data_IF_238514089109
#
_entry.id   IF_238514089109
#
_cell.length_a   1.000
_cell.length_b   1.000
_cell.length_c   1.000
_cell.angle_alpha   90.00
_cell.angle_beta   90.00
_cell.angle_gamma   90.00
#
_symmetry.space_group_name_H-M   'P 1'
#
loop_
_entity.id
_entity.type
_entity.pdbx_description
1 polymer ?
#
# COMPACT_ATOMS: atom_id res chain seq x y z
N UNK A 1 19.23 -11.98 3.21
CA UNK A 1 17.28 -12.53 3.77
C UNK A 1 16.49 -10.89 3.67
N UNK A 2 15.54 -11.22 2.82
CA UNK A 2 14.20 -10.54 2.09
C UNK A 2 13.19 -10.40 3.57
N UNK A 3 13.10 -9.16 3.35
CA UNK A 3 12.13 -8.90 4.95
C UNK A 3 11.75 -7.77 3.95
N UNK A 4 10.17 -7.46 4.64
CA UNK A 4 9.18 -6.71 4.08
C UNK A 4 9.02 -5.57 5.32
N UNK A 5 8.79 -4.47 5.36
CA UNK A 5 9.19 -3.50 6.15
C UNK A 5 7.47 -2.68 6.55
N UNK A 6 7.20 -2.07 7.10
CA UNK A 6 5.84 -1.40 7.58
C UNK A 6 6.13 -0.48 7.88
N UNK A 7 5.74 0.68 7.43
CA UNK A 7 5.75 2.24 8.51
C UNK A 7 4.59 3.07 8.47
N UNK A 8 3.84 2.99 9.25
CA UNK A 8 2.37 3.49 9.60
C UNK A 8 2.22 3.98 10.76
N UNK A 9 3.44 5.22 10.96
CA UNK A 9 3.32 5.80 12.22
C UNK A 9 2.41 7.14 11.81
N UNK A 10 2.46 7.53 10.52
CA UNK A 10 1.62 8.62 9.65
C UNK A 10 0.80 8.52 9.39
N UNK A 11 -0.30 9.55 9.90
CA UNK A 11 -1.42 9.18 9.17
C UNK A 11 -1.95 9.81 7.65
N UNK A 12 -1.55 10.14 7.50
CA UNK A 12 -1.23 10.75 5.94
C UNK A 12 -0.85 10.05 4.91
N UNK A 13 0.36 9.02 5.53
CA UNK A 13 1.56 7.87 4.63
C UNK A 13 1.31 6.99 5.16
N UNK A 14 1.63 5.46 4.24
CA UNK A 14 1.68 4.91 4.59
C UNK A 14 2.73 3.77 3.78
N UNK A 15 3.86 3.41 4.35
CA UNK A 15 4.88 2.97 3.36
C UNK A 15 5.15 1.25 3.79
N UNK A 16 5.37 1.02 2.33
CA UNK A 16 5.86 -0.48 2.50
C UNK A 16 7.17 -0.78 1.68
N UNK A 17 8.15 -1.27 2.67
CA UNK A 17 9.62 -1.37 1.58
C UNK A 17 10.19 -3.28 1.47
N UNK A 18 10.33 -3.37 0.64
CA UNK A 18 11.22 -4.43 0.12
C UNK A 18 12.25 -4.63 0.42
N UNK A 19 13.28 -5.09 1.52
CA UNK A 19 14.98 -5.05 1.77
C UNK A 19 15.03 -6.35 1.77
N UNK A 20 16.41 -6.70 0.94
CA UNK A 20 17.54 -7.70 0.41
C UNK A 20 18.83 -7.51 2.18
N UNK A 21 18.48 -7.94 3.37
CA UNK A 21 19.78 -7.37 4.27
C UNK A 21 19.65 -5.83 4.71
N UNK A 22 20.25 -4.95 3.61
CA UNK A 22 20.15 -3.65 4.27
C UNK A 22 20.15 -2.94 3.04
N UNK A 23 20.06 -3.83 1.75
CA UNK A 23 19.68 -2.77 0.10
C UNK A 23 17.88 -2.62 0.14
N UNK A 24 17.40 -1.46 0.08
CA UNK A 24 16.47 -1.57 -1.08
C UNK A 24 15.92 -1.89 -2.05
N UNK A 25 14.98 -3.07 -2.16
CA UNK A 25 14.69 -3.30 -3.68
C UNK A 25 13.63 -2.99 -4.37
N UNK A 26 12.32 -2.87 -3.33
CA UNK A 26 11.25 -1.98 -3.54
C UNK A 26 11.00 -1.08 -2.55
N UNK A 27 9.71 0.06 -3.01
CA UNK A 27 9.30 1.00 -2.13
C UNK A 27 7.98 1.30 -3.17
N UNK A 28 6.88 1.02 -1.85
CA UNK A 28 5.96 1.71 -2.29
C UNK A 28 5.00 2.44 -0.74
N UNK A 29 4.35 3.80 -1.31
CA UNK A 29 3.97 4.97 -1.00
C UNK A 29 2.26 5.39 -1.04
N UNK A 30 1.45 5.06 -0.45
CA UNK A 30 0.18 4.92 -0.24
C UNK A 30 0.14 6.45 0.46
N UNK A 31 -0.47 7.90 0.16
CA UNK A 31 -1.16 9.29 0.97
C UNK A 31 -3.08 8.74 1.06
N UNK A 32 -3.45 9.32 1.73
CA UNK A 32 -4.47 8.81 2.29
C UNK A 32 -5.04 9.47 1.32
N UNK A 33 -4.91 10.74 0.68
CA UNK A 33 -5.69 11.44 -0.33
C UNK A 33 -6.15 11.09 -1.24
N UNK A 34 -5.35 10.04 -1.72
CA UNK A 34 -5.65 9.23 -3.07
C UNK A 34 -5.50 7.55 -2.64
N UNK A 35 -6.97 7.37 -2.55
CA UNK A 35 -7.27 5.68 -2.82
C UNK A 35 -7.08 5.54 -4.11
N UNK A 36 -6.59 4.28 -4.28
CA UNK A 36 -6.65 3.08 -6.09
C UNK A 36 -7.76 2.67 -5.48
N UNK A 37 -8.64 2.86 -6.09
CA UNK A 37 -9.88 1.90 -6.94
C UNK A 37 -9.43 0.81 -7.84
N UNK A 38 -8.63 1.00 -8.49
CA UNK A 38 -8.57 0.18 -10.00
C UNK A 38 -8.29 -1.33 -9.29
N UNK A 39 -9.01 -2.32 -10.19
CA UNK A 39 -9.34 -3.53 -10.14
C UNK A 39 -10.41 -3.92 -8.87
N UNK A 40 -10.80 -3.42 -8.15
CA UNK A 40 -11.62 -3.45 -7.03
C UNK A 40 -12.51 -4.03 -7.34
N UNK A 41 -12.94 -5.34 -6.27
CA UNK A 41 -14.44 -5.96 -6.72
C UNK A 41 -15.66 -5.46 -5.53
N UNK A 42 -16.49 -5.40 -5.88
CA UNK A 42 -17.42 -4.87 -5.21
C UNK A 42 -18.54 -6.05 -4.86
N UNK A 43 -19.53 -5.89 -3.75
CA UNK A 43 -20.34 -7.01 -4.40
C UNK A 43 -21.97 -5.37 -4.16
N UNK A 44 -22.26 -5.18 -5.61
CA UNK A 44 -23.13 -4.51 -6.22
C UNK A 44 -24.82 -4.86 -5.58
N UNK A 45 -25.21 -3.91 -5.71
CA UNK A 45 -26.89 -3.96 -5.82
C UNK A 45 -27.64 -2.86 -7.22
N UNK A 46 -28.27 -4.45 -7.88
CA UNK A 46 -28.76 -3.57 -8.82
C UNK A 46 -29.81 -2.39 -8.97
N UNK A 47 -29.48 -1.42 -9.28
CA UNK A 47 -30.41 0.00 -9.12
C UNK A 47 -31.35 0.08 -10.60
N UNK A 48 -32.10 0.86 -10.99
CA UNK A 48 -32.95 1.27 -12.04
C UNK A 48 -32.31 1.32 -13.00
#
# INVERSE_FOLDING_TARGET
>A
MKRMLFNATQAEELRVAIVDGQKLVDLDIESSSKEQRKSNIYKGVITR
#
